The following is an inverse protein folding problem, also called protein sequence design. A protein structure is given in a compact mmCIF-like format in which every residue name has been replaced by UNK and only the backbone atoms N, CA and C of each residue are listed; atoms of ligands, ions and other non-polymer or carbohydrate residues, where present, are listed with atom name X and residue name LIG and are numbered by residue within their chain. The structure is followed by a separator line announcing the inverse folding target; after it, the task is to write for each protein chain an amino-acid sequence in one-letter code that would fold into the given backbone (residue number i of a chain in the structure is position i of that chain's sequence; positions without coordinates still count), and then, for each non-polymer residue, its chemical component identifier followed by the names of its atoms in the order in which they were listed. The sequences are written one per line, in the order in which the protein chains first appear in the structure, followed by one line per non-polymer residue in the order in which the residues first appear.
data_IF_597020651137
#
_entry.id   IF_597020651137
#
_cell.length_a   1.000
_cell.length_b   1.000
_cell.length_c   1.000
_cell.angle_alpha   90.00
_cell.angle_beta   90.00
_cell.angle_gamma   90.00
#
_symmetry.space_group_name_H-M   'P 1'
#
loop_
_entity.id
_entity.type
_entity.pdbx_description
1 polymer ?
#
# COMPACT_ATOMS: atom_id res chain seq x y z
N UNK A 1 33.60 -60.60 37.06
CA UNK A 1 31.81 -60.29 37.01
C UNK A 1 31.27 -59.20 37.82
N UNK A 2 30.95 -58.27 37.71
CA UNK A 2 30.22 -57.40 37.34
C UNK A 2 28.76 -57.57 38.44
N UNK A 3 27.72 -56.87 38.69
CA UNK A 3 27.97 -55.29 37.84
C UNK A 3 27.12 -54.41 39.81
N UNK A 4 28.05 -53.45 39.77
CA UNK A 4 27.26 -52.41 40.25
C UNK A 4 26.32 -50.95 39.55
N UNK A 5 24.49 -51.46 39.64
CA UNK A 5 23.84 -50.61 38.81
C UNK A 5 23.72 -49.45 39.63
N UNK A 6 24.29 -48.04 38.61
CA UNK A 6 24.04 -46.78 39.03
C UNK A 6 22.74 -46.04 38.66
N UNK A 7 22.09 -45.99 39.46
CA UNK A 7 20.46 -45.19 39.57
C UNK A 7 20.50 -43.89 38.51
N UNK A 8 20.61 -43.54 37.31
CA UNK A 8 20.73 -42.48 36.92
C UNK A 8 19.20 -42.18 36.80
N UNK A 9 19.43 -41.14 38.13
CA UNK A 9 17.92 -39.53 37.67
C UNK A 9 18.45 -38.73 36.96
N UNK A 10 17.28 -39.18 35.46
CA UNK A 10 17.45 -38.07 34.47
C UNK A 10 15.71 -37.10 35.07
N UNK A 11 16.15 -36.16 35.87
CA UNK A 11 15.54 -35.13 35.20
C UNK A 11 15.07 -34.29 34.04
N UNK A 12 13.91 -35.64 33.63
CA UNK A 12 12.95 -34.52 32.62
C UNK A 12 12.34 -32.92 32.97
N UNK A 13 13.28 -32.19 32.40
CA UNK A 13 12.54 -30.76 32.91
C UNK A 13 11.28 -30.65 31.61
N UNK A 14 10.15 -31.55 31.24
CA UNK A 14 9.47 -30.91 30.68
C UNK A 14 9.65 -29.62 30.27
N UNK A 15 10.27 -28.75 28.96
CA UNK A 15 10.12 -28.37 27.99
C UNK A 15 8.98 -27.76 27.69
N UNK A 16 8.21 -27.57 28.29
CA UNK A 16 6.63 -26.95 27.92
C UNK A 16 7.26 -26.11 26.72
N UNK A 17 6.76 -26.06 25.09
CA UNK A 17 6.74 -25.26 24.57
C UNK A 17 6.05 -23.53 24.95
N UNK A 18 7.08 -22.90 25.49
CA UNK A 18 6.76 -21.62 25.85
C UNK A 18 5.70 -21.30 24.05
N UNK A 19 4.67 -20.97 24.57
CA UNK A 19 3.53 -20.28 23.91
C UNK A 19 4.42 -19.15 23.23
N UNK A 20 4.92 -18.76 22.18
CA UNK A 20 5.22 -17.72 22.10
C UNK A 20 3.94 -16.65 21.78
N UNK A 21 4.28 -15.44 22.38
CA UNK A 21 3.06 -14.48 22.32
C UNK A 21 3.02 -14.53 20.19
N UNK A 22 1.88 -15.11 19.70
CA UNK A 22 1.59 -14.58 18.79
C UNK A 22 2.17 -13.66 18.02
N UNK A 23 2.94 -13.38 17.03
CA UNK A 23 3.43 -12.57 16.60
C UNK A 23 2.51 -11.15 16.62
N UNK A 24 2.29 -10.12 16.77
CA UNK A 24 1.22 -9.08 17.16
C UNK A 24 0.30 -9.05 15.79
N UNK A 25 -0.70 -10.18 16.10
CA UNK A 25 -2.05 -10.23 15.05
C UNK A 25 -2.14 -8.60 14.36
N UNK A 26 -1.18 -8.72 12.58
CA UNK A 26 -1.39 -7.88 11.80
C UNK A 26 -2.32 -7.73 10.96
N UNK A 27 -2.89 -6.81 10.25
CA UNK A 27 -3.26 -6.83 8.64
C UNK A 27 -2.25 -6.12 8.14
N UNK A 28 -1.90 -6.05 7.06
CA UNK A 28 -0.94 -6.19 6.21
C UNK A 28 -1.76 -5.49 5.02
N UNK A 29 -1.69 -4.46 4.21
CA UNK A 29 -2.08 -4.24 2.77
C UNK A 29 -1.20 -3.17 2.19
N UNK A 30 -1.50 -3.22 0.65
CA UNK A 30 -0.30 -2.33 -0.22
C UNK A 30 -1.85 -1.79 -0.56
N UNK A 31 -1.37 -0.07 -0.59
CA UNK A 31 -2.33 0.77 -1.60
C UNK A 31 -1.98 1.12 -2.73
N UNK A 32 -2.33 0.95 -3.97
CA UNK A 32 -2.11 1.31 -5.11
C UNK A 32 -3.30 2.13 -6.20
N UNK A 33 -2.99 2.81 -6.12
CA UNK A 33 -3.26 3.89 -7.39
C UNK A 33 -3.22 4.07 -8.97
N UNK A 34 -3.77 4.01 -9.94
CA UNK A 34 -2.92 5.12 -11.37
C UNK A 34 -1.97 3.57 -11.67
N UNK A 35 -2.58 2.75 -11.85
CA UNK A 35 -1.62 1.34 -12.02
C UNK A 35 -1.99 0.99 -13.86
N UNK A 36 -3.09 2.04 -14.02
CA UNK A 36 -3.95 1.37 -15.61
C UNK A 36 -2.94 0.89 -16.93
N UNK A 37 -1.64 1.49 -16.95
CA UNK A 37 -0.79 0.98 -17.89
C UNK A 37 -0.68 1.60 -19.45
N UNK A 38 -1.12 1.44 -20.05
CA UNK A 38 -1.16 2.34 -21.65
C UNK A 38 -2.60 2.01 -22.38
N UNK A 39 -2.84 2.90 -23.03
CA UNK A 39 -4.44 2.16 -23.90
C UNK A 39 -4.10 1.80 -25.51
N UNK A 40 -2.58 1.36 -25.82
CA UNK A 40 -2.25 0.66 -26.74
C UNK A 40 -0.79 -0.41 -26.58
N UNK A 41 -0.91 -0.96 -27.03
CA UNK A 41 0.31 -2.62 -27.48
C UNK A 41 1.37 -1.85 -26.66
N UNK A 42 2.05 -2.33 -25.59
CA UNK A 42 1.96 -3.60 -24.76
C UNK A 42 1.25 -3.64 -23.82
N UNK A 43 0.09 -1.95 -23.98
CA UNK A 43 -1.18 -2.08 -22.70
C UNK A 43 -0.29 -1.66 -21.34
N UNK A 44 0.60 -2.11 -20.83
CA UNK A 44 1.27 -1.83 -19.73
C UNK A 44 2.54 -1.21 -19.49
N UNK A 45 3.10 -0.47 -18.76
CA UNK A 45 4.81 0.42 -18.81
C UNK A 45 6.03 -0.32 -17.95
N UNK A 46 6.78 -0.46 -18.18
CA UNK A 46 8.24 -0.72 -17.20
C UNK A 46 8.33 -0.46 -15.99
N UNK A 47 7.34 1.09 -15.67
CA UNK A 47 7.41 0.86 -14.40
C UNK A 47 6.51 0.24 -13.70
N UNK A 48 5.21 0.16 -14.30
CA UNK A 48 4.07 -0.55 -13.66
C UNK A 48 4.48 -2.46 -13.34
N UNK A 49 5.15 -2.89 -14.20
CA UNK A 49 6.23 -4.01 -13.87
C UNK A 49 6.87 -3.84 -12.91
N UNK A 50 7.89 -2.92 -11.97
CA UNK A 50 8.72 -2.83 -11.77
C UNK A 50 8.06 -3.03 -9.92
N UNK A 51 6.50 -1.65 -10.18
CA UNK A 51 5.95 -2.27 -8.92
C UNK A 51 5.25 -3.29 -8.56
N UNK A 52 4.91 -4.11 -9.73
CA UNK A 52 5.05 -5.44 -9.84
C UNK A 52 5.78 -6.28 -8.79
N UNK A 53 6.94 -6.36 -9.23
CA UNK A 53 7.91 -7.03 -8.81
C UNK A 53 8.14 -6.68 -7.29
N UNK A 54 8.22 -5.51 -7.07
CA UNK A 54 7.93 -5.00 -5.65
C UNK A 54 7.23 -5.62 -4.59
N UNK A 55 6.23 -5.17 -5.23
CA UNK A 55 4.97 -5.95 -4.53
C UNK A 55 4.94 -7.40 -4.21
N UNK A 56 5.49 -7.78 -5.02
CA UNK A 56 5.76 -9.41 -4.93
C UNK A 56 7.02 -9.75 -3.88
N UNK A 57 7.94 -8.88 -3.62
CA UNK A 57 8.82 -8.76 -2.70
C UNK A 57 8.18 -8.80 -1.37
N UNK A 58 7.38 -7.49 -1.46
CA UNK A 58 6.58 -7.51 -0.18
C UNK A 58 6.15 -8.54 0.38
N UNK A 59 4.82 -9.05 -0.63
CA UNK A 59 4.25 -10.09 -0.12
C UNK A 59 5.56 -11.42 0.14
N UNK A 60 6.19 -11.57 -0.16
CA UNK A 60 6.87 -12.84 0.23
C UNK A 60 7.84 -12.29 1.81
N UNK A 61 8.41 -11.26 1.53
CA UNK A 61 9.28 -10.66 2.63
C UNK A 61 8.56 -10.23 3.68
N UNK A 62 7.14 -8.92 3.61
CA UNK A 62 6.80 -9.04 4.82
C UNK A 62 5.36 -9.09 5.24
N UNK A 63 5.32 -9.99 4.26
CA UNK A 63 3.57 -10.13 4.08
C UNK A 63 2.60 -9.46 3.68
N UNK A 64 1.34 -10.15 3.03
CA UNK A 64 0.86 -9.42 2.63
C UNK A 64 -0.91 -9.77 2.86
N UNK A 65 -1.54 -9.27 3.22
CA UNK A 65 -3.15 -10.00 3.61
C UNK A 65 -4.15 -9.55 2.37
N UNK A 66 -3.91 -8.52 1.10
CA UNK A 66 -4.62 -7.75 0.39
C UNK A 66 -4.15 -6.68 -0.52
N UNK A 67 -4.51 -6.11 -1.18
CA UNK A 67 -4.17 -5.13 -2.18
C UNK A 67 -5.44 -4.22 -2.53
N UNK A 68 -5.79 -2.89 -1.95
CA UNK A 68 -6.38 -1.77 -1.92
C UNK A 68 -5.99 -1.20 -3.11
N UNK A 69 -6.81 -1.38 -4.26
CA UNK A 69 -6.99 -0.93 -5.42
C UNK A 69 -7.59 0.93 -5.62
N UNK A 70 -6.69 2.08 -5.83
CA UNK A 70 -7.07 3.25 -5.53
C UNK A 70 -7.50 3.85 -6.63
N UNK A 71 -7.61 3.15 -7.46
CA UNK A 71 -8.46 3.79 -9.27
C UNK A 71 -7.66 4.09 -10.39
N UNK A 72 -8.25 4.19 -11.30
CA UNK A 72 -7.68 4.63 -12.31
C UNK A 72 -6.66 3.11 -13.07
N UNK A 73 -7.29 1.88 -13.06
CA UNK A 73 -7.19 1.13 -13.36
C UNK A 73 -6.90 0.62 -14.65
N UNK A 74 -7.31 1.19 -15.90
CA UNK A 74 -7.11 1.31 -17.45
C UNK A 74 -7.14 2.81 -18.01
N UNK A 75 -5.56 3.11 -18.03
CA UNK A 75 -5.55 4.71 -18.95
C UNK A 75 -5.70 4.34 -20.52
N UNK A 76 -6.64 5.44 -20.98
CA UNK A 76 -7.05 6.47 -20.55
C UNK A 76 -8.73 6.50 -20.13
N UNK A 77 -9.25 5.74 -20.64
CA UNK A 77 -10.98 5.82 -20.95
C UNK A 77 -11.18 4.56 -20.78
N UNK A 78 -10.88 3.56 -19.19
CA UNK A 78 -11.57 2.23 -18.95
C UNK A 78 -11.35 1.27 -20.06
N UNK A 79 -11.92 -0.15 -19.73
CA UNK A 79 -12.25 -1.25 -20.76
C UNK A 79 -13.66 -1.02 -21.13
N UNK A 80 -13.59 -1.48 -23.03
CA UNK A 80 -14.93 -1.55 -23.51
C UNK A 80 -15.97 -2.44 -22.96
N UNK A 81 -15.96 -3.75 -22.96
CA UNK A 81 -16.74 -4.56 -22.33
C UNK A 81 -15.79 -5.66 -21.45
N UNK A 82 -16.15 -6.35 -21.33
CA UNK A 82 -15.73 -7.73 -20.26
C UNK A 82 -15.05 -8.34 -21.11
N UNK A 83 -14.63 -8.77 -22.29
CA UNK A 83 -14.17 -9.12 -23.18
C UNK A 83 -13.01 -8.26 -23.42
N UNK A 84 -12.40 -6.98 -23.30
CA UNK A 84 -11.36 -6.07 -23.27
C UNK A 84 -10.14 -6.97 -23.12
N UNK A 85 -8.92 -7.35 -23.92
CA UNK A 85 -7.65 -7.57 -23.55
C UNK A 85 -6.54 -7.01 -22.72
N UNK A 86 -7.48 -5.38 -22.48
CA UNK A 86 -6.44 -4.69 -21.53
C UNK A 86 -6.65 -5.48 -20.04
N UNK A 87 -7.67 -5.75 -19.84
CA UNK A 87 -7.73 -6.96 -18.63
C UNK A 87 -6.86 -7.79 -17.77
N UNK A 88 -6.49 -8.64 -18.96
CA UNK A 88 -5.41 -9.59 -19.20
C UNK A 88 -3.91 -9.40 -19.28
N UNK A 89 -3.74 -7.49 -20.22
CA UNK A 89 -3.01 -7.54 -19.93
C UNK A 89 -2.01 -6.50 -19.27
N UNK A 90 -2.72 -5.66 -18.38
CA UNK A 90 -2.42 -4.55 -18.03
C UNK A 90 -2.50 -5.01 -16.75
N UNK A 91 -3.49 -5.82 -16.07
CA UNK A 91 -3.99 -6.85 -14.56
C UNK A 91 -2.93 -7.84 -14.58
N UNK A 92 -4.03 -9.10 -15.06
CA UNK A 92 -3.59 -10.24 -14.99
C UNK A 92 -1.90 -10.48 -15.28
N UNK A 93 -1.69 -10.40 -16.52
CA UNK A 93 0.14 -10.54 -16.87
C UNK A 93 1.16 -9.62 -15.82
N UNK A 94 0.37 -8.53 -15.50
CA UNK A 94 1.84 -7.52 -14.52
C UNK A 94 2.04 -8.16 -13.15
N UNK A 95 0.97 -8.47 -12.53
CA UNK A 95 0.78 -9.03 -11.54
C UNK A 95 0.63 -10.22 -10.84
N UNK A 96 0.84 -11.20 -12.23
CA UNK A 96 1.05 -12.49 -12.32
C UNK A 96 2.29 -13.31 -11.15
N UNK A 97 2.71 -12.73 -10.21
CA UNK A 97 3.97 -13.48 -9.43
C UNK A 97 3.11 -14.16 -8.80
N UNK A 98 3.88 -15.68 -8.56
CA UNK A 98 3.49 -16.65 -7.72
C UNK A 98 2.65 -16.02 -6.69
N UNK A 99 3.68 -15.20 -5.70
CA UNK A 99 3.39 -14.19 -4.13
C UNK A 99 2.34 -13.20 -3.88
N UNK A 100 2.08 -13.27 -5.68
CA UNK A 100 0.70 -12.27 -5.64
C UNK A 100 -0.92 -12.96 -6.21
N UNK A 101 -0.84 -13.80 -7.08
CA UNK A 101 -2.06 -14.60 -7.30
C UNK A 101 -3.31 -15.08 -6.88
N UNK A 102 -3.07 -15.23 -5.09
CA UNK A 102 -4.01 -15.39 -4.23
C UNK A 102 -4.00 -14.17 -3.46
N UNK A 103 -3.73 -13.41 -3.60
CA UNK A 103 -3.64 -11.96 -3.10
C UNK A 103 -4.96 -11.18 -3.50
N UNK A 104 -6.00 -11.34 -2.68
CA UNK A 104 -7.63 -10.84 -2.91
C UNK A 104 -7.11 -8.91 -2.91
N UNK A 105 -7.60 -8.85 -4.21
CA UNK A 105 -7.59 -6.99 -4.67
C UNK A 105 -9.10 -6.53 -4.82
N UNK A 106 -8.90 -5.86 -3.81
CA UNK A 106 -10.42 -4.82 -3.37
C UNK A 106 -9.97 -3.42 -4.17
N UNK A 107 -10.98 -3.26 -5.57
CA UNK A 107 -10.95 -1.96 -6.48
C UNK A 107 -11.99 -1.00 -6.02
N UNK A 108 -11.26 0.31 -5.86
CA UNK A 108 -12.29 1.75 -5.98
C UNK A 108 -11.68 2.17 -7.07
N UNK A 109 -12.82 2.71 -7.99
CA UNK A 109 -12.79 3.27 -9.29
C UNK A 109 -12.16 4.37 -9.05
N UNK A 110 -11.54 5.07 -9.87
CA UNK A 110 -10.89 6.53 -9.91
C UNK A 110 -11.86 7.07 -10.94
N UNK A 111 -11.16 8.33 -11.19
CA UNK A 111 -11.99 9.98 -12.42
C UNK A 111 -11.55 9.47 -14.11
N UNK A 112 -10.73 8.42 -14.00
CA UNK A 112 -10.54 8.18 -15.67
C UNK A 112 -11.53 6.47 -15.50
N UNK A 113 -12.26 6.41 -14.23
CA UNK A 113 -13.42 5.33 -14.35
C UNK A 113 -14.19 5.72 -14.16
N UNK A 114 -14.77 7.01 -13.92
CA UNK A 114 -15.72 7.91 -14.04
C UNK A 114 -15.51 8.92 -13.79
N UNK A 115 -16.19 10.34 -14.33
CA UNK A 115 -15.30 11.66 -14.29
C UNK A 115 -16.30 12.40 -13.10
N UNK A 116 -15.59 12.99 -12.40
CA UNK A 116 -15.92 14.29 -11.45
C UNK A 116 -15.25 15.13 -10.34
N UNK A 117 -15.66 16.43 -10.32
CA UNK A 117 -15.26 17.02 -9.03
C UNK A 117 -16.38 17.58 -7.68
N UNK A 118 -15.94 17.98 -6.75
CA UNK A 118 -14.82 17.98 -5.81
C UNK A 118 -14.73 17.64 -4.66
N UNK A 119 -14.04 17.25 -3.74
CA UNK A 119 -14.26 16.01 -2.50
C UNK A 119 -14.32 16.93 -1.62
N UNK A 120 -13.23 18.15 -1.93
CA UNK A 120 -12.47 18.72 -0.48
C UNK A 120 -14.12 19.70 -0.17
N UNK A 121 -14.68 20.39 -0.17
CA UNK A 121 -15.68 21.03 0.17
C UNK A 121 -16.84 19.78 0.91
N UNK A 122 -16.93 18.95 0.33
CA UNK A 122 -17.94 17.77 0.89
C UNK A 122 -17.25 16.42 1.46
N UNK A 123 -16.64 16.16 1.64
CA UNK A 123 -16.03 14.80 2.17
C UNK A 123 -15.27 15.45 3.68
N UNK A 124 -13.84 16.35 3.17
CA UNK A 124 -13.30 16.84 4.30
C UNK A 124 -13.69 16.81 5.56
N UNK A 125 -14.63 17.67 5.60
CA UNK A 125 -15.63 18.02 6.76
C UNK A 125 -16.41 17.08 7.58
N UNK A 126 -16.45 15.98 6.51
CA UNK A 126 -17.24 14.37 7.00
C UNK A 126 -15.87 13.60 7.24
N UNK A 127 -14.84 13.74 6.90
CA UNK A 127 -13.67 12.89 7.46
C UNK A 127 -13.39 13.52 9.09
N UNK A 128 -13.03 14.95 9.34
CA UNK A 128 -12.82 15.30 10.32
C UNK A 128 -13.79 15.16 11.53
N UNK A 129 -15.26 15.34 10.95
CA UNK A 129 -16.44 15.34 12.02
C UNK A 129 -16.53 13.92 12.51
N UNK A 130 -15.97 12.83 11.62
CA UNK A 130 -16.13 11.56 12.37
C UNK A 130 -14.81 11.18 12.83
N UNK A 131 -14.04 11.74 12.61
CA UNK A 131 -12.24 11.09 12.87
C UNK A 131 -11.74 10.26 12.36
N UNK A 132 -12.00 10.18 10.96
CA UNK A 132 -11.39 9.30 10.14
C UNK A 132 -9.56 9.37 10.55
N UNK A 133 -9.12 7.59 10.41
CA UNK A 133 -8.22 7.66 10.90
C UNK A 133 -7.11 8.17 9.64
N UNK A 134 -7.70 8.33 8.52
CA UNK A 134 -6.80 8.17 7.17
C UNK A 134 -7.28 7.86 6.05
N UNK A 135 -7.52 9.21 5.04
CA UNK A 135 -7.81 9.16 3.81
C UNK A 135 -6.92 8.39 2.53
N UNK A 136 -7.15 7.73 2.03
CA UNK A 136 -6.43 7.09 0.86
C UNK A 136 -6.69 7.30 -0.61
N UNK A 137 -5.94 7.43 -1.57
CA UNK A 137 -6.15 8.13 -2.94
C UNK A 137 -5.13 8.30 -3.45
N UNK A 138 -5.27 7.65 -5.09
CA UNK A 138 -4.53 8.02 -6.17
C UNK A 138 -4.87 9.42 -6.89
N UNK A 139 -4.87 9.40 -7.83
CA UNK A 139 -5.35 10.40 -9.18
C UNK A 139 -4.25 10.81 -9.37
N UNK A 140 -3.27 11.66 -8.64
CA UNK A 140 -1.94 12.59 -8.69
C UNK A 140 -0.83 11.57 -8.64
N UNK A 141 -0.43 11.49 -10.12
CA UNK A 141 1.06 10.34 -10.46
C UNK A 141 1.98 10.49 -9.44
N UNK A 142 1.98 10.03 -8.40
CA UNK A 142 2.75 10.55 -7.03
C UNK A 142 2.75 9.72 -5.82
N UNK A 143 3.85 10.18 -5.35
CA UNK A 143 3.80 9.27 -3.40
C UNK A 143 3.27 10.58 -2.65
N UNK A 144 2.34 10.88 -1.81
CA UNK A 144 2.81 12.28 -1.15
C UNK A 144 1.90 11.42 0.59
N UNK A 145 2.81 12.17 1.42
CA UNK A 145 1.92 11.94 3.02
C UNK A 145 1.64 13.43 3.04
N UNK A 146 0.51 13.83 3.24
CA UNK A 146 -0.23 14.98 3.90
C UNK A 146 -0.64 14.98 5.49
N UNK A 147 -0.79 15.52 6.40
CA UNK A 147 -1.08 16.18 7.74
C UNK A 147 -1.46 17.29 7.88
N UNK A 148 -2.62 17.41 8.60
CA UNK A 148 -3.36 19.01 9.05
C UNK A 148 -2.63 18.88 10.46
N UNK A 149 -2.97 20.35 10.89
CA UNK A 149 -2.66 20.54 12.32
C UNK A 149 -3.65 19.27 13.15
N UNK A 150 -5.31 19.29 12.98
CA UNK A 150 -5.84 18.68 14.19
C UNK A 150 -5.72 17.60 13.57
N UNK A 151 -4.47 17.04 13.31
CA UNK A 151 -3.98 15.14 13.13
C UNK A 151 -4.30 14.37 11.68
N UNK A 152 -5.56 14.89 10.84
CA UNK A 152 -6.43 14.26 9.75
C UNK A 152 -4.97 13.80 8.60
N UNK A 153 -5.06 13.21 8.20
CA UNK A 153 -3.94 12.20 7.85
C UNK A 153 -4.52 11.85 6.08
N UNK A 154 -3.37 12.10 5.31
CA UNK A 154 -3.83 11.71 3.76
C UNK A 154 -2.73 11.13 3.18
N UNK A 155 -2.86 10.15 2.31
CA UNK A 155 -1.95 9.13 1.59
C UNK A 155 -2.23 9.01 0.44
N UNK A 156 -1.63 10.06 -1.03
CA UNK A 156 -1.27 9.74 -2.11
C UNK A 156 -0.25 8.56 -2.50
N UNK A 157 -0.99 7.61 -3.13
CA UNK A 157 -0.60 6.27 -3.39
C UNK A 157 -0.83 6.20 -5.47
N UNK A 158 -0.18 7.15 -6.29
CA UNK A 158 -1.28 7.48 -7.33
C UNK A 158 0.16 7.02 -8.35
N UNK A 159 1.04 6.46 -7.91
CA UNK A 159 2.20 6.16 -8.82
C UNK A 159 2.44 4.76 -9.51
N UNK A 160 1.66 4.08 -9.90
CA UNK A 160 1.40 2.46 -10.28
C UNK A 160 2.36 2.35 -11.52
N UNK A 161 1.53 3.46 -12.49
CA UNK A 161 2.16 3.31 -13.84
C UNK A 161 3.00 4.22 -14.31
N UNK A 162 2.64 5.47 -13.73
CA UNK A 162 3.60 6.76 -13.76
C UNK A 162 3.54 7.20 -12.69
N UNK A 163 4.85 8.07 -12.92
CA UNK A 163 5.64 9.27 -11.77
C UNK A 163 5.60 10.76 -12.55
N UNK A 164 5.43 11.66 -11.03
CA UNK A 164 5.44 12.84 -11.87
C UNK A 164 5.82 13.63 -10.56
N UNK A 165 6.65 14.93 -10.98
CA UNK A 165 7.39 15.34 -10.25
C UNK A 165 6.88 16.96 -9.91
N UNK A 166 5.66 17.30 -10.22
CA UNK A 166 4.95 18.65 -10.70
C UNK A 166 4.60 19.02 -9.20
N UNK A 167 5.08 20.47 -9.09
CA UNK A 167 5.01 21.15 -7.15
C UNK A 167 3.67 21.92 -7.68
N UNK A 168 2.97 22.47 -8.76
CA UNK A 168 2.33 23.36 -8.86
C UNK A 168 1.23 23.69 -7.61
N UNK A 169 0.44 22.66 -7.46
CA UNK A 169 -0.22 22.81 -6.19
C UNK A 169 0.67 23.02 -4.57
N UNK A 170 1.57 23.37 -4.64
CA UNK A 170 2.57 23.19 -3.11
C UNK A 170 1.80 24.13 -2.17
N UNK A 171 1.44 25.27 -3.29
CA UNK A 171 1.10 26.32 -2.41
C UNK A 171 -0.81 26.78 -2.08
N UNK A 172 -1.46 25.51 -2.09
CA UNK A 172 -2.36 25.08 -1.77
C UNK A 172 -2.96 25.22 -0.74
N UNK A 173 -1.97 24.34 0.23
CA UNK A 173 -2.30 24.13 1.75
C UNK A 173 -0.98 25.06 2.27
N UNK A 174 -0.82 24.93 3.94
CA UNK A 174 0.13 25.14 4.21
C UNK A 174 1.46 24.28 4.51
N UNK A 175 2.83 24.78 4.08
CA UNK A 175 3.76 24.14 3.83
C UNK A 175 4.29 22.76 5.12
N UNK A 176 3.61 22.95 6.34
CA UNK A 176 3.64 22.61 7.73
C UNK A 176 2.96 21.34 7.51
N UNK A 177 2.04 21.20 6.57
CA UNK A 177 0.77 19.66 5.87
C UNK A 177 1.72 18.94 4.97
N UNK A 178 2.37 19.16 4.19
CA UNK A 178 3.02 18.08 3.29
C UNK A 178 4.45 17.64 3.99
N UNK A 179 4.59 16.39 4.56
CA UNK A 179 5.41 15.50 5.24
C UNK A 179 6.22 15.00 4.57
N UNK A 180 5.70 14.65 3.15
CA UNK A 180 6.30 13.92 2.35
C UNK A 180 5.94 13.91 0.77
N UNK A 181 6.45 13.83 0.15
CA UNK A 181 6.33 13.83 -1.34
C UNK A 181 7.43 13.80 -2.37
N UNK A 182 7.38 12.35 -3.08
CA UNK A 182 8.43 12.06 -4.18
C UNK A 182 8.97 13.49 -5.07
N UNK A 183 8.26 14.31 -5.36
CA UNK A 183 8.68 15.37 -6.36
C UNK A 183 9.40 16.52 -4.80
N UNK A 184 9.04 16.61 -3.89
CA UNK A 184 9.84 17.65 -2.66
C UNK A 184 11.19 16.91 -2.15
N UNK A 185 10.81 15.58 -2.03
CA UNK A 185 12.16 14.47 -1.14
C UNK A 185 12.65 14.16 -2.38
N UNK A 186 12.54 14.65 -3.53
CA UNK A 186 13.54 14.18 -5.22
C UNK A 186 14.02 12.46 -4.86
N UNK A 187 12.54 11.95 -4.79
CA UNK A 187 12.52 10.63 -4.84
C UNK A 187 12.15 10.11 -6.26
N UNK A 188 12.26 8.77 -6.33
CA UNK A 188 11.48 8.08 -7.52
C UNK A 188 9.58 7.68 -7.04
N UNK A 189 8.91 7.23 -7.97
CA UNK A 189 7.89 6.83 -7.78
C UNK A 189 7.61 5.57 -6.56
N UNK A 190 6.68 5.00 -6.38
CA UNK A 190 6.64 3.49 -5.68
C UNK A 190 4.83 3.40 -5.16
N UNK A 191 5.21 2.80 -4.19
CA UNK A 191 3.57 2.39 -3.59
C UNK A 191 3.77 2.92 -2.32
N UNK A 192 2.39 3.00 -1.40
CA UNK A 192 2.17 2.81 0.16
C UNK A 192 1.95 1.18 0.38
N UNK A 193 2.97 0.84 1.46
CA UNK A 193 2.78 -0.77 2.32
C UNK A 193 2.08 0.30 3.75
N UNK A 194 0.86 -0.75 4.33
CA UNK A 194 0.19 -0.61 5.41
C UNK A 194 0.60 -1.47 6.59
N UNK A 195 1.02 -1.40 7.52
CA UNK A 195 0.79 -2.68 8.83
C UNK A 195 0.01 -2.10 9.76
N UNK A 196 -1.22 -2.73 10.61
CA UNK A 196 -1.88 -2.65 11.32
C UNK A 196 -1.95 -3.26 12.51
N UNK A 197 -1.94 -2.70 13.22
CA UNK A 197 -1.94 -3.52 14.72
C UNK A 197 -3.24 -3.05 15.80
N UNK A 198 -3.29 -3.98 16.57
CA UNK A 198 -4.58 -3.30 17.60
C UNK A 198 -4.39 -2.26 18.12
N UNK A 199 -3.05 -1.19 17.96
CA UNK A 199 -2.90 -0.10 18.60
C UNK A 199 -2.50 0.87 17.34
N UNK A 200 -2.31 0.83 16.29
CA UNK A 200 -1.30 1.72 15.42
C UNK A 200 -1.60 1.02 13.97
N UNK A 201 -1.39 2.07 12.70
CA UNK A 201 -1.06 1.76 11.53
C UNK A 201 0.36 2.71 11.30
N UNK A 202 0.63 1.62 10.57
CA UNK A 202 2.46 2.01 9.96
C UNK A 202 1.87 2.11 8.52
N UNK A 203 2.31 3.39 8.21
CA UNK A 203 2.85 3.86 6.43
C UNK A 203 3.92 3.77 6.03
N UNK A 204 4.59 3.24 5.20
CA UNK A 204 5.65 2.71 4.74
C UNK A 204 5.91 3.10 2.75
N UNK A 205 6.17 4.03 2.39
CA UNK A 205 6.47 4.49 1.06
C UNK A 205 7.60 3.84 0.32
N UNK A 206 7.47 2.89 -0.34
CA UNK A 206 7.89 1.89 -0.92
C UNK A 206 8.76 2.10 -2.88
N UNK A 207 9.57 2.57 -2.76
CA UNK A 207 10.28 2.49 -4.17
C UNK A 207 10.46 1.70 -5.11
N UNK A 208 10.28 1.76 -6.42
CA UNK A 208 10.55 0.80 -7.46
C UNK A 208 11.76 -0.15 -7.33
N UNK A 209 12.59 0.65 -6.18
CA UNK A 209 14.41 0.25 -5.88
C UNK A 209 14.83 -0.55 -4.86
N UNK A 210 13.31 -0.75 -3.93
CA UNK A 210 12.83 -1.61 -3.11
C UNK A 210 13.03 -0.82 -1.40
N UNK A 211 13.45 0.76 -1.56
CA UNK A 211 13.77 1.45 -0.42
C UNK A 211 12.57 1.91 -0.07
N UNK A 212 12.69 1.77 1.08
CA UNK A 212 11.35 2.99 2.31
C UNK A 212 11.93 3.95 2.39
N UNK A 213 11.26 5.26 1.88
CA UNK A 213 11.84 6.29 1.93
C UNK A 213 10.83 7.24 2.27
N UNK A 214 9.89 6.81 3.30
CA UNK A 214 9.04 7.47 4.53
C UNK A 214 8.43 6.64 5.07
N UNK A 215 8.44 6.98 6.28
CA UNK A 215 7.51 6.05 7.37
C UNK A 215 7.17 6.97 8.30
N UNK A 216 5.98 6.43 9.00
CA UNK A 216 4.86 7.53 9.71
C UNK A 216 4.15 6.28 10.28
N UNK A 217 3.70 6.95 11.43
CA UNK A 217 2.73 5.91 12.46
C UNK A 217 1.28 6.51 12.68
N UNK A 218 0.02 6.02 12.73
CA UNK A 218 -1.47 6.75 12.99
C UNK A 218 -1.18 6.15 14.28
N UNK A 219 -2.09 6.37 15.01
CA UNK A 219 -2.45 6.10 16.78
C UNK A 219 -4.23 5.48 15.88
N UNK A 220 -4.57 4.37 16.93
CA UNK A 220 -5.53 3.85 16.47
C UNK A 220 -6.68 5.52 17.61
N UNK A 221 -7.75 5.54 16.47
CA UNK A 221 -9.15 6.45 17.26
C UNK A 221 -9.40 6.42 18.62
N UNK A 222 -9.86 6.86 19.10
CA UNK A 222 -9.93 7.29 20.37
C UNK A 222 -11.42 7.66 20.55
N UNK A 223 -12.60 6.44 20.41
CA UNK A 223 -13.78 6.10 20.68
C UNK A 223 -14.30 6.54 22.04
#
# INVERSE_FOLDING_TARGET
MDRLHLLLLVCLHSVWPRCQPLDQASLRFVGLGDWGGLPLFPYYTPHEQAIAEEMSWAAQTLGLDFVLSLGDHFYNSGVKDVDDPRFKHTFERVFSQPSLVDIPWYLVAGNHDHLKNCLVDRLRPLLKKYDVTVYLSGHDHSIQFIREDDGSSYVVSGSGAFTEISTNNINRFPSSWQRFSNAVNHTSGGFAYFEVTENNMTVSYIQTDGKCVYQTGLAKRKV
#
